data_IF_147472833510
#
_entry.id   IF_147472833510
#
_cell.length_a   1.000
_cell.length_b   1.000
_cell.length_c   1.000
_cell.angle_alpha   90.00
_cell.angle_beta   90.00
_cell.angle_gamma   90.00
#
_symmetry.space_group_name_H-M   'P 1'
#
loop_
_entity.id
_entity.type
_entity.pdbx_description
1 polymer ?
#
# COMPACT_ATOMS: atom_id res chain seq x y z
N UNK A 1 -3.84 62.32 32.50
CA UNK A 1 -3.39 60.89 32.43
C UNK A 1 -3.71 60.15 31.35
N UNK A 2 -2.67 60.36 30.20
CA UNK A 2 -2.34 59.24 29.19
C UNK A 2 -3.74 58.71 28.58
N UNK A 3 -4.23 59.14 27.04
CA UNK A 3 -4.96 59.00 26.13
C UNK A 3 -4.35 57.14 25.80
N UNK A 4 -4.40 55.46 25.95
CA UNK A 4 -3.84 54.76 26.02
C UNK A 4 -3.87 54.72 23.96
N UNK A 5 -2.54 54.89 23.57
CA UNK A 5 -1.94 54.50 22.17
C UNK A 5 -0.93 52.81 22.31
N UNK A 6 -1.33 52.03 22.02
CA UNK A 6 -1.25 51.31 21.45
C UNK A 6 -2.37 49.82 20.98
N UNK A 7 -2.45 50.11 19.87
CA UNK A 7 -2.96 49.22 18.78
C UNK A 7 -1.19 48.53 18.48
N UNK A 8 -1.48 47.58 18.83
CA UNK A 8 -0.40 46.55 18.59
C UNK A 8 0.22 46.46 17.34
N UNK A 9 0.99 46.88 16.35
CA UNK A 9 1.30 46.98 14.99
C UNK A 9 1.32 45.39 14.65
N UNK A 10 0.15 44.64 14.16
CA UNK A 10 -0.03 42.89 13.68
C UNK A 10 1.46 42.99 13.23
N UNK A 11 2.50 42.28 13.93
CA UNK A 11 3.31 41.68 13.11
C UNK A 11 3.34 41.68 11.71
N UNK A 12 3.89 42.12 10.54
CA UNK A 12 3.60 41.60 9.04
C UNK A 12 4.15 40.29 8.40
N UNK A 13 3.42 39.59 9.09
CA UNK A 13 3.68 37.92 8.32
C UNK A 13 3.60 37.74 7.28
N UNK A 14 3.80 37.49 6.39
CA UNK A 14 3.96 36.69 5.33
C UNK A 14 2.65 35.66 5.29
N UNK A 15 1.56 35.58 4.88
CA UNK A 15 0.17 34.70 4.82
C UNK A 15 0.86 33.26 3.83
N UNK A 16 2.15 33.23 3.49
CA UNK A 16 2.22 32.24 2.95
C UNK A 16 3.58 31.02 3.91
N UNK A 17 3.90 31.84 4.76
CA UNK A 17 4.85 31.43 5.72
C UNK A 17 3.64 30.62 6.77
N UNK A 18 2.63 30.32 6.63
CA UNK A 18 1.68 29.70 7.50
C UNK A 18 0.95 28.68 6.53
N UNK A 19 1.05 28.34 5.51
CA UNK A 19 0.82 27.11 4.35
C UNK A 19 1.50 26.00 4.42
N UNK A 20 1.28 24.83 4.25
CA UNK A 20 1.88 23.87 4.20
C UNK A 20 1.78 22.73 2.87
N UNK A 21 2.52 22.30 2.00
CA UNK A 21 2.45 21.51 1.14
C UNK A 21 1.76 19.92 1.14
N UNK A 22 0.58 19.73 0.44
CA UNK A 22 0.22 18.48 0.95
C UNK A 22 0.49 17.53 -0.71
N UNK A 23 1.10 16.46 -0.56
CA UNK A 23 0.85 15.68 -2.30
C UNK A 23 -0.20 15.00 -2.85
N UNK A 24 -0.82 15.36 -4.04
CA UNK A 24 -2.22 14.91 -4.63
C UNK A 24 -1.82 13.36 -4.99
N UNK A 25 -2.40 12.35 -4.44
CA UNK A 25 -2.50 11.31 -4.92
C UNK A 25 -4.02 10.33 -5.37
N UNK A 26 -3.55 10.26 -6.95
CA UNK A 26 -4.46 9.78 -8.08
C UNK A 26 -4.95 8.39 -7.74
N UNK A 27 -5.99 7.11 -7.54
CA UNK A 27 -6.45 5.87 -7.44
C UNK A 27 -5.61 5.57 -8.33
N UNK A 28 -5.76 4.08 -8.49
CA UNK A 28 -4.49 2.54 -8.39
C UNK A 28 -5.02 2.86 -10.15
N UNK A 29 -6.30 2.95 -10.31
CA UNK A 29 -6.73 2.90 -12.00
C UNK A 29 -5.80 3.70 -13.06
N UNK A 30 -5.33 4.98 -12.59
CA UNK A 30 -4.40 5.35 -13.65
C UNK A 30 -2.80 4.85 -13.11
N UNK A 31 -2.35 5.20 -14.16
CA UNK A 31 -0.64 4.72 -13.84
C UNK A 31 0.30 5.54 -13.07
N UNK A 32 -0.26 7.01 -13.13
CA UNK A 32 0.54 7.79 -12.64
C UNK A 32 -0.22 8.60 -11.51
N UNK A 33 -0.17 7.90 -10.57
CA UNK A 33 -0.10 8.27 -8.80
C UNK A 33 0.14 9.38 -8.39
N UNK A 34 1.00 10.27 -8.48
CA UNK A 34 1.29 11.60 -8.09
C UNK A 34 1.13 12.67 -9.39
N UNK A 35 0.12 13.51 -8.82
CA UNK A 35 -0.67 14.37 -9.75
C UNK A 35 0.20 15.57 -9.64
N UNK A 36 0.58 16.00 -8.34
CA UNK A 36 0.82 17.54 -8.08
C UNK A 36 0.48 17.98 -6.49
N UNK A 37 1.18 19.05 -6.31
CA UNK A 37 0.88 19.85 -4.52
C UNK A 37 -0.69 20.53 -4.24
N UNK A 38 -0.70 20.67 -3.23
CA UNK A 38 -1.96 21.33 -2.80
C UNK A 38 -1.73 22.15 -2.01
N UNK A 39 -1.52 23.74 -1.26
CA UNK A 39 -1.37 24.04 -0.04
C UNK A 39 -2.51 24.78 0.29
N UNK A 40 -2.39 24.54 1.86
CA UNK A 40 -3.75 24.52 2.82
C UNK A 40 -3.01 25.34 3.94
N UNK A 41 -3.39 26.13 4.69
CA UNK A 41 -3.21 26.76 6.00
C UNK A 41 -2.74 25.62 6.53
N UNK A 42 -1.92 25.95 7.66
CA UNK A 42 -1.20 25.03 8.85
C UNK A 42 -2.62 25.07 9.93
N UNK A 43 -3.36 23.55 10.47
CA UNK A 43 -4.03 23.90 11.68
C UNK A 43 -3.38 24.80 12.85
N UNK A 44 -5.00 26.04 12.93
CA UNK A 44 -5.12 26.80 13.92
C UNK A 44 -5.90 26.75 14.52
N UNK A 45 -6.18 26.54 16.19
CA UNK A 45 -6.86 26.50 16.96
C UNK A 45 -8.07 25.55 16.51
N UNK A 46 -9.59 26.02 16.25
CA UNK A 46 -10.10 25.11 16.02
C UNK A 46 -10.69 24.42 14.35
N UNK A 47 -9.65 24.94 13.75
CA UNK A 47 -9.62 24.69 11.91
C UNK A 47 -8.49 24.24 11.49
N UNK A 48 -9.06 23.04 11.33
CA UNK A 48 -8.13 21.86 11.65
C UNK A 48 -7.26 22.12 9.25
N UNK A 49 -6.03 21.71 9.35
CA UNK A 49 -5.30 21.61 8.25
C UNK A 49 -6.29 20.45 6.92
N UNK A 50 -6.59 19.13 7.38
CA UNK A 50 -7.32 18.18 6.51
C UNK A 50 -8.70 18.73 6.49
N UNK A 51 -9.72 19.67 7.08
CA UNK A 51 -10.95 19.60 6.33
C UNK A 51 -10.96 20.72 5.67
N UNK A 52 -10.02 21.45 5.74
CA UNK A 52 -9.46 22.50 4.38
C UNK A 52 -9.03 22.41 3.08
N UNK A 53 -8.86 20.60 3.05
CA UNK A 53 -8.11 19.74 2.11
C UNK A 53 -9.05 18.96 1.67
N UNK A 54 -10.06 18.24 2.54
CA UNK A 54 -11.22 17.59 1.78
C UNK A 54 -12.26 18.01 1.37
N UNK A 55 -12.88 17.31 0.45
CA UNK A 55 -13.98 18.36 -0.33
C UNK A 55 -13.55 19.19 -1.67
N UNK A 56 -12.06 18.97 -1.84
CA UNK A 56 -11.97 20.25 -3.15
C UNK A 56 -11.76 19.02 -4.41
N UNK A 57 -12.12 19.57 -5.22
CA UNK A 57 -12.43 19.07 -6.53
C UNK A 57 -11.03 19.30 -7.59
N UNK A 58 -10.11 18.63 -7.84
CA UNK A 58 -9.29 18.63 -8.86
C UNK A 58 -9.52 17.82 -10.33
N UNK A 59 -9.12 18.93 -11.04
CA UNK A 59 -9.30 18.72 -12.41
C UNK A 59 -7.93 18.45 -13.09
N UNK A 60 -7.90 17.21 -13.91
CA UNK A 60 -6.32 17.11 -14.01
C UNK A 60 -6.53 15.85 -15.37
N UNK A 61 -6.14 16.47 -16.63
CA UNK A 61 -6.24 15.48 -17.89
C UNK A 61 -5.51 14.23 -17.68
N UNK A 62 -6.66 13.59 -18.49
CA UNK A 62 -6.06 11.77 -18.28
C UNK A 62 -4.50 11.48 -19.15
N UNK A 63 -3.83 12.61 -19.90
CA UNK A 63 -3.08 12.29 -20.45
C UNK A 63 -1.87 12.13 -19.55
N UNK A 64 -1.83 13.27 -18.55
CA UNK A 64 -0.90 13.11 -17.41
C UNK A 64 -0.93 11.95 -16.32
N UNK A 65 -2.12 11.51 -16.40
CA UNK A 65 -2.49 10.42 -15.48
C UNK A 65 -2.24 9.00 -16.52
N UNK A 66 -2.21 8.85 -17.05
CA UNK A 66 -1.89 7.64 -18.18
C UNK A 66 -0.72 7.58 -19.14
N UNK A 67 0.42 8.73 -19.24
CA UNK A 67 1.18 8.92 -20.13
C UNK A 67 1.03 8.85 -21.34
N UNK A 68 -0.63 9.12 -22.07
CA UNK A 68 -0.74 8.97 -23.01
C UNK A 68 -1.53 9.93 -23.88
N UNK A 69 -0.21 10.91 -24.80
CA UNK A 69 -0.85 12.35 -25.70
C UNK A 69 -2.49 11.74 -25.97
N UNK A 70 -2.60 10.63 -27.14
CA UNK A 70 -3.61 10.34 -27.56
C UNK A 70 -5.49 10.95 -26.50
N UNK A 71 -5.28 10.62 -25.22
CA UNK A 71 -6.12 10.16 -24.46
C UNK A 71 -6.47 12.15 -23.76
N UNK A 72 -5.45 13.11 -24.21
CA UNK A 72 -5.11 14.24 -23.72
C UNK A 72 -6.82 15.34 -24.09
N UNK A 73 -7.29 14.70 -24.85
CA UNK A 73 -8.95 15.81 -24.89
C UNK A 73 -10.21 14.86 -23.19
N UNK A 74 -9.51 14.58 -22.32
CA UNK A 74 -10.48 14.01 -21.20
C UNK A 74 -9.93 14.32 -19.91
N UNK A 75 -10.38 15.42 -19.24
CA UNK A 75 -10.36 15.84 -18.53
C UNK A 75 -11.33 14.91 -16.96
N UNK A 76 -10.75 14.61 -16.30
CA UNK A 76 -11.19 13.58 -14.95
C UNK A 76 -11.31 14.44 -13.69
N UNK A 77 -12.37 14.45 -13.18
CA UNK A 77 -12.31 15.56 -11.77
C UNK A 77 -11.99 13.92 -11.01
N UNK A 78 -11.11 14.57 -9.76
CA UNK A 78 -10.85 13.71 -8.81
C UNK A 78 -11.32 14.78 -7.53
N UNK A 79 -11.90 13.65 -6.16
CA UNK A 79 -12.54 14.81 -4.84
C UNK A 79 -11.09 14.07 -3.84
N UNK A 80 -11.16 15.29 -3.28
CA UNK A 80 -10.23 14.52 -1.64
C UNK A 80 -11.03 14.34 -0.75
N UNK A 81 -10.88 12.84 -0.71
CA UNK A 81 -11.96 11.84 0.60
C UNK A 81 -10.83 12.24 1.72
N UNK A 82 -9.21 11.72 1.75
CA UNK A 82 -9.00 11.52 2.78
C UNK A 82 -7.21 11.93 2.63
N UNK A 83 -6.75 12.74 3.88
CA UNK A 83 -5.83 13.48 3.58
C UNK A 83 -4.86 12.14 5.21
N UNK A 84 -3.97 11.58 4.74
CA UNK A 84 -2.81 10.29 5.65
C UNK A 84 -1.52 11.38 4.89
N UNK A 85 -1.16 11.68 6.57
CA UNK A 85 -0.07 12.28 6.53
C UNK A 85 0.12 13.82 5.85
N UNK A 86 1.13 13.86 5.19
CA UNK A 86 1.14 14.87 3.53
C UNK A 86 0.62 14.64 2.57
N UNK A 87 -0.07 13.11 2.34
CA UNK A 87 -0.78 12.41 1.03
C UNK A 87 -2.43 12.96 1.08
N UNK A 88 -3.18 13.47 0.28
CA UNK A 88 -4.28 13.92 -0.09
C UNK A 88 -4.70 12.66 -1.41
N UNK A 89 -5.24 11.47 -0.28
CA UNK A 89 -6.38 10.28 -0.92
C UNK A 89 -7.28 11.19 -1.86
N UNK A 90 -7.38 10.70 -3.04
CA UNK A 90 -8.65 11.34 -4.37
C UNK A 90 -9.48 10.31 -4.89
N UNK A 91 -10.51 10.33 -5.13
CA UNK A 91 -11.28 9.77 -5.52
C UNK A 91 -11.83 9.96 -7.37
N UNK A 92 -12.50 9.50 -7.76
CA UNK A 92 -13.45 9.63 -8.96
C UNK A 92 -14.68 10.45 -8.77
N UNK A 93 -14.72 12.06 -9.07
CA UNK A 93 -15.85 12.46 -8.93
C UNK A 93 -16.27 12.97 -10.63
N UNK A 94 -15.83 12.40 -11.29
CA UNK A 94 -16.55 12.99 -12.92
C UNK A 94 -15.87 13.22 -14.32
N UNK A 95 -16.07 13.15 -15.19
CA UNK A 95 -15.33 13.39 -16.31
C UNK A 95 -15.95 14.16 -17.17
N UNK A 96 -14.99 15.09 -17.93
CA UNK A 96 -15.28 16.20 -18.91
C UNK A 96 -14.38 15.97 -20.29
N UNK A 97 -15.28 16.25 -21.36
CA UNK A 97 -14.58 16.55 -22.71
C UNK A 97 -13.26 17.75 -22.57
N UNK A 98 -12.55 18.07 -23.17
CA UNK A 98 -12.04 19.54 -23.17
C UNK A 98 -13.27 19.71 -24.31
N UNK A 99 -13.37 21.28 -24.32
CA UNK A 99 -14.25 22.07 -24.97
C UNK A 99 -13.66 22.70 -26.50
N UNK A 100 -12.32 22.65 -27.16
CA UNK A 100 -11.75 22.17 -28.31
C UNK A 100 -11.85 20.44 -28.91
N UNK A 101 -11.94 20.02 -28.48
CA UNK A 101 -12.52 18.54 -29.07
C UNK A 101 -13.83 18.74 -29.28
N UNK A 102 -14.85 18.82 -28.54
CA UNK A 102 -16.11 18.85 -28.69
C UNK A 102 -16.39 20.05 -29.35
N UNK A 103 -15.72 20.76 -29.93
CA UNK A 103 -16.58 21.61 -31.12
C UNK A 103 -16.03 21.45 -32.25
N UNK A 104 -14.54 20.38 -31.56
CA UNK A 104 -14.17 19.76 -33.31
C UNK A 104 -15.17 18.61 -33.49
N UNK A 105 -15.67 18.22 -32.76
CA UNK A 105 -17.02 17.07 -33.66
C UNK A 105 -17.65 17.24 -33.92
N UNK A 106 -17.87 18.66 -33.75
CA UNK A 106 -19.66 19.18 -34.42
C UNK A 106 -19.50 20.17 -35.65
N UNK A 107 -19.80 19.11 -36.72
CA UNK A 107 -19.77 19.50 -38.34
C UNK A 107 -20.99 19.64 -38.27
N UNK A 108 -21.03 20.59 -39.80
CA UNK A 108 -22.08 20.55 -40.93
C UNK A 108 -22.52 19.41 -41.19
N UNK A 109 -23.86 19.21 -41.94
CA UNK A 109 -24.12 18.14 -42.84
C UNK A 109 -24.24 16.86 -42.55
N UNK A 110 -24.14 16.41 -40.64
CA UNK A 110 -24.51 15.44 -40.22
C UNK A 110 -25.53 15.55 -38.99
N UNK A 111 -25.97 14.62 -38.49
CA UNK A 111 -27.29 14.87 -37.48
C UNK A 111 -26.10 14.29 -36.15
N UNK A 112 -26.32 15.37 -35.01
CA UNK A 112 -25.77 15.16 -33.86
C UNK A 112 -26.78 14.56 -33.11
N UNK A 113 -26.35 13.22 -32.19
CA UNK A 113 -27.38 12.38 -31.32
C UNK A 113 -26.42 12.40 -29.89
N UNK A 114 -27.64 12.49 -29.04
CA UNK A 114 -27.38 12.81 -27.72
C UNK A 114 -28.33 11.61 -26.80
N UNK A 115 -27.47 11.23 -26.02
CA UNK A 115 -28.16 10.47 -24.70
C UNK A 115 -27.67 10.64 -23.11
N UNK A 116 -28.84 11.13 -22.57
CA UNK A 116 -27.77 10.99 -20.76
C UNK A 116 -29.04 10.13 -20.16
N UNK A 117 -28.49 9.33 -19.06
CA UNK A 117 -28.34 8.22 -18.12
C UNK A 117 -28.49 8.39 -16.73
N UNK A 118 -29.38 8.04 -15.97
CA UNK A 118 -29.02 8.14 -14.93
C UNK A 118 -28.82 6.49 -14.23
N UNK A 119 -27.47 5.97 -14.09
CA UNK A 119 -26.90 4.82 -13.39
C UNK A 119 -26.74 4.73 -11.98
N UNK A 120 -27.00 3.71 -11.52
CA UNK A 120 -26.77 3.32 -10.09
C UNK A 120 -25.71 1.69 -10.17
N UNK A 121 -24.39 2.61 -10.04
CA UNK A 121 -23.23 1.18 -9.38
C UNK A 121 -23.98 0.20 -8.76
N UNK A 122 -23.23 -1.00 -8.53
CA UNK A 122 -23.21 -1.80 -7.25
C UNK A 122 -23.04 -1.39 -6.10
N UNK A 123 -22.21 -0.51 -6.60
CA UNK A 123 -21.09 0.24 -5.42
C UNK A 123 -22.32 1.36 -4.46
N UNK A 124 -22.84 1.90 -4.73
CA UNK A 124 -24.06 2.59 -4.80
C UNK A 124 -23.53 3.94 -4.96
N UNK A 125 -23.06 4.49 -5.69
CA UNK A 125 -22.98 5.53 -6.98
C UNK A 125 -23.81 5.84 -7.43
N UNK A 126 -24.45 6.72 -7.57
CA UNK A 126 -25.31 7.23 -8.54
C UNK A 126 -24.83 8.12 -9.91
N UNK A 127 -24.45 7.80 -11.19
CA UNK A 127 -23.72 9.07 -11.77
C UNK A 127 -25.09 9.21 -12.89
N UNK A 128 -24.21 10.26 -13.57
CA UNK A 128 -25.31 10.46 -15.05
C UNK A 128 -24.14 10.77 -15.93
N UNK A 129 -24.58 9.85 -16.88
CA UNK A 129 -23.70 9.64 -18.16
C UNK A 129 -24.36 10.32 -19.25
N UNK A 130 -23.53 11.19 -19.87
CA UNK A 130 -23.61 11.79 -21.33
C UNK A 130 -23.19 11.25 -22.21
N UNK A 131 -23.72 10.92 -23.28
CA UNK A 131 -23.18 10.23 -24.69
C UNK A 131 -23.49 10.85 -25.36
N UNK A 132 -22.48 11.15 -26.85
CA UNK A 132 -22.78 12.49 -27.93
C UNK A 132 -21.88 11.14 -29.15
N UNK A 133 -22.93 10.97 -30.18
CA UNK A 133 -22.55 10.95 -31.31
C UNK A 133 -22.83 11.56 -32.52
N UNK A 134 -21.94 11.05 -33.53
CA UNK A 134 -22.22 11.57 -35.07
C UNK A 134 -22.63 10.62 -35.89
N UNK A 135 -23.60 11.03 -37.04
CA UNK A 135 -23.79 10.20 -38.32
C UNK A 135 -22.49 10.22 -39.11
N UNK A 136 -22.45 9.30 -39.28
CA UNK A 136 -21.45 8.88 -40.28
C UNK A 136 -21.75 8.75 -41.96
N UNK A 137 -20.87 9.73 -42.77
CA UNK A 137 -21.02 9.22 -44.45
C UNK A 137 -20.91 8.32 -45.03
N UNK A 138 -21.30 7.52 -45.89
CA UNK A 138 -21.27 5.97 -46.23
C UNK A 138 -19.73 6.23 -47.78
N UNK A 139 -19.13 5.41 -47.69
CA UNK A 139 -17.99 5.31 -48.59
C UNK A 139 -18.90 5.30 -50.01
N UNK A 140 -18.87 6.29 -50.62
CA UNK A 140 -19.99 6.29 -52.19
C UNK A 140 -20.48 7.06 -51.96
N UNK A 141 -21.92 7.33 -50.89
CA UNK A 141 -22.29 8.36 -51.39
C UNK A 141 -22.26 10.15 -51.96
N UNK A 142 -23.21 10.01 -52.98
CA UNK A 142 -22.91 11.10 -53.73
C UNK A 142 -23.67 12.23 -53.30
N UNK A 143 -24.55 12.21 -52.13
CA UNK A 143 -25.17 13.12 -51.27
C UNK A 143 -24.14 13.94 -50.20
N UNK A 144 -23.96 15.31 -50.01
CA UNK A 144 -23.18 15.94 -49.43
C UNK A 144 -23.68 15.67 -47.61
N UNK A 145 -24.84 15.47 -47.61
CA UNK A 145 -25.34 15.30 -46.16
C UNK A 145 -25.94 14.07 -45.76
N UNK A 146 -25.45 13.69 -44.33
CA UNK A 146 -25.94 12.56 -43.46
C UNK A 146 -26.69 12.62 -42.69
N UNK A 147 -28.37 13.12 -43.03
CA UNK A 147 -29.23 12.86 -41.84
C UNK A 147 -29.96 12.07 -41.54
N UNK A 148 -30.09 11.86 -40.21
CA UNK A 148 -30.70 10.65 -39.57
C UNK A 148 -31.90 11.36 -39.43
N UNK A 149 -33.02 10.12 -39.82
CA UNK A 149 -34.71 10.42 -39.78
C UNK A 149 -35.05 10.10 -38.33
N UNK A 150 -35.91 11.22 -37.51
CA UNK A 150 -36.59 11.41 -36.16
C UNK A 150 -36.66 9.72 -35.81
N UNK A 151 -37.13 8.71 -36.54
CA UNK A 151 -37.41 7.57 -35.86
C UNK A 151 -36.06 7.07 -35.86
N UNK A 152 -35.14 6.90 -36.84
CA UNK A 152 -33.53 6.60 -36.40
C UNK A 152 -33.20 7.01 -35.44
N UNK A 153 -33.24 8.52 -35.11
CA UNK A 153 -32.40 9.25 -33.90
C UNK A 153 -32.99 8.67 -32.57
N UNK A 154 -35.06 8.51 -32.42
CA UNK A 154 -34.63 7.43 -31.32
C UNK A 154 -34.90 6.39 -31.18
N UNK A 155 -34.30 5.66 -32.18
CA UNK A 155 -34.05 4.24 -32.51
C UNK A 155 -32.82 4.25 -31.57
N UNK A 156 -31.32 4.89 -32.13
CA UNK A 156 -30.64 5.07 -31.95
C UNK A 156 -29.69 5.03 -30.32
N UNK A 157 -31.29 6.62 -29.96
CA UNK A 157 -31.24 7.05 -28.26
C UNK A 157 -31.25 5.96 -27.29
N UNK A 158 -32.45 5.23 -27.41
CA UNK A 158 -32.83 3.70 -27.10
C UNK A 158 -31.71 2.61 -26.94
N UNK A 159 -30.84 2.37 -27.92
CA UNK A 159 -29.89 1.89 -27.61
C UNK A 159 -28.84 2.09 -27.32
N UNK A 160 -28.19 3.16 -27.27
CA UNK A 160 -27.29 4.15 -26.52
C UNK A 160 -27.57 3.62 -24.68
N UNK A 161 -28.79 3.92 -24.71
CA UNK A 161 -28.90 4.21 -22.88
C UNK A 161 -29.55 2.78 -22.46
N UNK A 162 -29.52 2.02 -23.47
CA UNK A 162 -29.41 0.28 -23.41
C UNK A 162 -28.14 -0.11 -22.81
N UNK A 163 -27.14 0.67 -23.91
CA UNK A 163 -26.10 0.09 -23.61
C UNK A 163 -25.23 0.28 -22.48
N UNK A 164 -25.23 1.76 -22.24
CA UNK A 164 -24.79 2.60 -21.37
C UNK A 164 -25.33 1.74 -19.59
N UNK A 165 -26.98 2.22 -19.94
CA UNK A 165 -27.35 1.29 -18.39
C UNK A 165 -26.66 -0.30 -18.40
N UNK A 166 -26.64 -1.07 -19.48
CA UNK A 166 -25.73 -2.64 -19.00
C UNK A 166 -24.43 -2.58 -18.59
N UNK A 167 -23.46 -1.53 -19.21
CA UNK A 167 -22.42 -1.88 -18.98
C UNK A 167 -22.41 -0.77 -17.58
N UNK A 168 -22.75 0.33 -17.20
CA UNK A 168 -22.61 0.93 -15.64
C UNK A 168 -23.19 0.28 -14.59
N UNK A 169 -24.28 -0.56 -14.68
CA UNK A 169 -25.11 -1.36 -13.59
C UNK A 169 -24.25 -2.32 -13.44
N UNK A 170 -23.57 -3.26 -14.11
CA UNK A 170 -22.95 -4.08 -13.22
C UNK A 170 -21.79 -4.14 -12.79
N UNK A 171 -21.48 -3.45 -12.95
CA UNK A 171 -19.75 -3.39 -12.52
C UNK A 171 -19.75 -1.71 -11.20
N UNK A 172 -18.78 -2.07 -10.56
CA UNK A 172 -18.27 -0.72 -9.44
C UNK A 172 -17.10 0.51 -10.07
N UNK A 173 -17.36 1.76 -9.26
CA UNK A 173 -17.32 2.45 -9.76
C UNK A 173 -15.37 2.19 -10.44
N UNK A 174 -14.64 1.72 -9.95
CA UNK A 174 -13.53 1.62 -10.24
C UNK A 174 -13.06 1.07 -11.43
N UNK A 175 -13.38 0.24 -11.68
CA UNK A 175 -14.08 -0.57 -13.02
C UNK A 175 -14.62 -0.15 -13.88
N UNK A 176 -15.50 0.93 -13.83
CA UNK A 176 -16.49 1.50 -15.02
C UNK A 176 -15.34 2.71 -15.31
N UNK A 177 -14.73 3.32 -14.50
CA UNK A 177 -13.48 4.08 -15.05
C UNK A 177 -12.56 3.40 -15.48
N UNK A 178 -12.26 2.40 -15.57
CA UNK A 178 -11.27 1.80 -16.78
C UNK A 178 -11.74 1.27 -17.74
N UNK A 179 -13.19 1.56 -17.62
CA UNK A 179 -13.75 0.81 -19.20
C UNK A 179 -13.91 2.54 -20.00
N UNK A 180 -13.59 3.92 -19.06
CA UNK A 180 -14.21 5.01 -19.67
C UNK A 180 -12.71 5.16 -20.55
N UNK A 181 -11.55 4.99 -19.85
CA UNK A 181 -10.14 5.61 -20.29
C UNK A 181 -10.09 4.86 -21.72
N UNK A 182 -10.16 3.70 -22.48
CA UNK A 182 -10.30 2.75 -23.50
C UNK A 182 -11.30 3.33 -24.67
N UNK A 183 -12.49 3.81 -23.82
CA UNK A 183 -13.67 4.09 -24.76
C UNK A 183 -14.28 2.79 -24.74
N UNK A 184 -14.47 1.83 -24.32
CA UNK A 184 -15.02 0.48 -24.31
C UNK A 184 -17.03 1.10 -24.76
N UNK A 185 -17.61 1.61 -24.08
CA UNK A 185 -18.42 2.12 -23.99
C UNK A 185 -19.17 2.73 -25.59
N UNK A 186 -17.85 3.57 -25.71
CA UNK A 186 -18.25 4.29 -27.47
C UNK A 186 -18.10 3.30 -28.52
N UNK A 187 -17.41 2.65 -28.43
CA UNK A 187 -16.94 1.69 -29.41
C UNK A 187 -18.13 0.52 -29.54
N UNK A 188 -18.73 0.08 -28.46
CA UNK A 188 -20.26 -0.96 -28.22
C UNK A 188 -21.29 -0.14 -28.95
N UNK A 189 -21.54 1.18 -28.54
CA UNK A 189 -22.56 1.77 -28.94
C UNK A 189 -22.72 2.31 -30.67
N UNK A 190 -21.39 2.33 -31.24
CA UNK A 190 -21.24 2.30 -32.47
C UNK A 190 -21.30 0.79 -33.11
N UNK A 191 -20.79 0.11 -33.24
CA UNK A 191 -20.88 -1.65 -32.97
C UNK A 191 -22.45 -1.79 -33.38
N UNK A 192 -23.42 -1.57 -32.34
CA UNK A 192 -24.70 -2.05 -31.94
C UNK A 192 -25.67 -0.70 -32.95
N UNK A 193 -25.32 0.13 -33.22
CA UNK A 193 -26.13 1.09 -34.01
C UNK A 193 -25.77 0.74 -35.71
N UNK A 194 -24.57 0.26 -35.84
CA UNK A 194 -24.52 0.00 -37.17
C UNK A 194 -25.60 -0.35 -38.01
N UNK A 195 -26.47 -1.33 -37.38
CA UNK A 195 -27.62 -1.76 -38.35
C UNK A 195 -28.94 -1.16 -38.83
N UNK A 196 -28.92 0.48 -38.22
CA UNK A 196 -29.66 1.23 -37.64
C UNK A 196 -29.25 2.23 -38.74
N UNK A 197 -28.24 2.97 -38.53
CA UNK A 197 -27.62 4.50 -39.14
C UNK A 197 -25.88 4.46 -39.10
N UNK A 198 -24.90 4.38 -39.97
CA UNK A 198 -23.56 4.50 -38.98
C UNK A 198 -23.47 5.59 -38.44
N UNK A 199 -22.56 5.25 -37.84
CA UNK A 199 -22.12 6.40 -36.53
C UNK A 199 -20.85 7.02 -36.33
N UNK A 200 -19.92 7.67 -36.21
CA UNK A 200 -18.88 8.17 -35.93
C UNK A 200 -18.58 9.08 -34.67
N UNK A 201 -17.48 8.72 -34.72
CA UNK A 201 -17.05 9.81 -33.29
C UNK A 201 -17.97 9.83 -31.80
N UNK A 202 -18.33 8.42 -31.51
CA UNK A 202 -19.09 8.11 -30.12
C UNK A 202 -18.30 8.28 -28.94
N UNK A 203 -18.74 9.44 -28.06
CA UNK A 203 -17.99 9.36 -27.02
C UNK A 203 -18.90 9.46 -25.46
N UNK A 204 -18.50 9.09 -24.54
CA UNK A 204 -19.05 9.35 -23.20
C UNK A 204 -18.52 11.19 -23.35
N UNK A 205 -19.45 11.98 -23.37
CA UNK A 205 -18.86 13.28 -23.84
C UNK A 205 -18.71 14.38 -21.37
N UNK A 206 -19.49 13.56 -20.76
CA UNK A 206 -19.17 14.12 -19.72
C UNK A 206 -19.88 12.65 -18.76
N UNK A 207 -19.59 12.82 -17.11
CA UNK A 207 -19.65 12.02 -15.96
C UNK A 207 -20.09 13.10 -14.81
N UNK A 208 -21.29 12.54 -14.20
CA UNK A 208 -21.50 13.49 -13.26
C UNK A 208 -21.70 12.73 -12.16
N UNK A 209 -21.40 12.80 -11.09
CA UNK A 209 -22.07 11.72 -9.61
C UNK A 209 -22.77 12.84 -9.39
N UNK A 210 -23.76 12.09 -9.25
CA UNK A 210 -25.11 12.71 -8.74
C UNK A 210 -25.16 12.28 -6.96
N UNK A 211 -24.55 11.13 -6.64
CA UNK A 211 -25.04 10.52 -5.24
C UNK A 211 -23.94 9.90 -5.06
N UNK A 212 -22.77 10.12 -4.01
CA UNK A 212 -21.42 9.46 -3.64
C UNK A 212 -22.47 8.54 -2.38
N UNK A 213 -22.19 7.55 -2.03
CA UNK A 213 -22.47 6.48 -1.34
C UNK A 213 -21.48 7.16 0.63
N UNK A 214 -22.49 6.45 1.89
CA UNK A 214 -21.71 7.02 3.04
C UNK A 214 -19.75 7.07 2.84
N UNK A 215 -19.54 7.89 3.14
CA UNK A 215 -17.68 7.71 3.04
C UNK A 215 -17.60 6.47 3.75
N UNK A 216 -16.42 5.83 3.40
CA UNK A 216 -15.24 4.50 4.01
C UNK A 216 -14.39 4.64 3.38
N UNK A 217 -13.51 4.41 4.61
CA UNK A 217 -11.61 4.66 4.36
C UNK A 217 -11.85 3.45 4.01
N UNK A 218 -12.38 2.04 4.08
CA UNK A 218 -11.59 0.86 3.99
C UNK A 218 -11.58 0.48 2.20
N UNK A 219 -12.79 0.88 1.44
CA UNK A 219 -12.99 0.92 0.32
C UNK A 219 -12.31 2.16 -0.54
N UNK A 220 -11.60 2.97 0.43
CA UNK A 220 -10.51 4.01 -0.39
C UNK A 220 -9.47 3.39 -0.22
N UNK A 221 -9.09 2.98 0.57
CA UNK A 221 -7.72 1.90 0.38
C UNK A 221 -7.28 1.08 -0.55
N UNK A 222 -8.49 0.82 -0.62
CA UNK A 222 -8.23 -0.60 -1.89
C UNK A 222 -8.33 -0.06 -3.36
N UNK A 223 -8.84 1.63 -3.33
CA UNK A 223 -8.78 1.86 -4.46
C UNK A 223 -7.47 2.30 -4.85
N UNK A 224 -7.07 2.77 -3.87
CA UNK A 224 -5.26 3.18 -3.38
C UNK A 224 -4.24 2.64 -3.25
N UNK A 225 -4.58 0.98 -2.80
CA UNK A 225 -3.44 0.01 -2.67
C UNK A 225 -1.91 0.69 -2.11
N UNK A 226 -0.99 -0.05 -1.25
CA UNK A 226 0.32 0.30 -0.89
C UNK A 226 0.58 1.41 -0.92
N UNK A 227 0.65 2.10 0.05
CA UNK A 227 1.15 3.62 0.39
C UNK A 227 2.45 2.79 1.12
N UNK A 228 3.14 2.89 0.59
CA UNK A 228 4.77 3.39 1.84
C UNK A 228 4.27 3.37 3.20
N UNK A 229 4.07 3.04 4.15
CA UNK A 229 4.18 3.86 5.75
C UNK A 229 5.70 4.12 5.79
N UNK A 230 6.22 5.49 5.66
CA UNK A 230 7.25 6.20 5.55
C UNK A 230 6.51 6.87 6.87
N UNK A 231 7.08 6.00 8.13
CA UNK A 231 6.86 6.25 9.77
C UNK A 231 7.03 8.18 9.83
N UNK A 232 5.99 8.72 9.61
CA UNK A 232 5.93 10.02 10.12
C UNK A 232 6.38 9.64 11.74
N UNK A 233 7.89 9.95 12.34
CA UNK A 233 8.20 10.37 13.51
C UNK A 233 6.84 11.08 14.41
N UNK A 234 6.10 10.51 15.34
CA UNK A 234 5.42 10.89 16.12
C UNK A 234 6.29 11.52 16.79
N UNK A 235 5.46 13.06 16.88
CA UNK A 235 6.37 14.13 17.76
C UNK A 235 5.61 13.69 19.11
N UNK A 236 6.03 13.25 20.15
CA UNK A 236 5.19 13.23 21.44
C UNK A 236 4.74 13.57 22.01
N UNK A 237 2.90 13.58 22.11
CA UNK A 237 2.54 14.67 23.17
C UNK A 237 2.43 13.51 23.92
N UNK A 238 2.51 13.06 25.37
CA UNK A 238 1.70 12.20 26.30
C UNK A 238 0.31 12.26 26.73
N UNK A 239 -0.66 11.48 26.19
CA UNK A 239 -1.48 11.26 26.24
C UNK A 239 -1.67 9.55 26.74
N UNK A 240 -2.41 9.35 27.85
CA UNK A 240 -2.63 8.02 28.38
C UNK A 240 -3.28 6.73 27.63
N UNK A 241 -2.97 5.84 27.72
CA UNK A 241 -3.28 4.63 27.17
C UNK A 241 -4.80 4.07 26.83
N UNK A 242 -4.91 3.40 25.44
CA UNK A 242 -5.89 2.43 26.01
C UNK A 242 -5.13 0.85 25.13
N UNK A 243 -5.08 -0.02 25.55
CA UNK A 243 -4.97 -1.17 25.17
C UNK A 243 -6.32 -1.91 24.76
N UNK A 244 -6.36 -2.50 23.20
CA UNK A 244 -5.45 -3.53 22.82
C UNK A 244 -6.53 -3.76 21.08
N UNK A 245 -5.84 -4.61 20.65
CA UNK A 245 -6.63 -6.07 19.49
C UNK A 245 -5.64 -6.46 18.53
N UNK A 246 -5.08 -7.66 18.48
CA UNK A 246 -3.67 -8.36 17.97
C UNK A 246 -4.15 -8.56 16.51
N UNK A 247 -3.02 -8.54 15.78
CA UNK A 247 -3.03 -8.94 14.67
C UNK A 247 -2.49 -9.97 14.50
N UNK A 248 -2.42 -10.82 14.14
CA UNK A 248 -1.63 -12.41 13.50
C UNK A 248 -1.09 -11.97 11.93
N UNK A 249 0.49 -12.47 12.38
CA UNK A 249 1.75 -12.05 11.58
C UNK A 249 2.03 -13.34 10.87
N UNK A 250 2.47 -13.67 10.01
CA UNK A 250 2.59 -14.62 9.08
C UNK A 250 4.47 -14.96 9.81
N UNK A 251 4.68 -16.15 10.06
CA UNK A 251 6.16 -16.48 10.59
C UNK A 251 7.10 -16.82 10.02
N UNK A 252 8.00 -15.98 10.50
CA UNK A 252 8.71 -15.55 9.51
C UNK A 252 10.17 -16.39 9.66
N UNK A 253 10.72 -17.60 9.71
CA UNK A 253 11.60 -18.28 10.27
C UNK A 253 11.44 -20.19 10.38
N UNK A 254 10.08 -20.40 9.56
CA UNK A 254 9.91 -21.06 9.08
C UNK A 254 10.61 -22.56 8.13
N UNK A 255 10.56 -23.22 8.67
CA UNK A 255 11.79 -24.11 7.73
C UNK A 255 13.53 -24.34 7.79
N UNK A 256 13.80 -23.41 8.75
CA UNK A 256 15.14 -23.13 9.07
C UNK A 256 15.65 -24.21 10.57
N UNK A 257 16.66 -24.34 10.86
CA UNK A 257 17.59 -24.91 11.85
C UNK A 257 18.31 -24.45 12.33
N UNK A 258 17.78 -23.95 14.13
CA UNK A 258 18.62 -23.19 14.70
C UNK A 258 19.27 -23.53 16.05
N UNK A 259 20.91 -23.79 16.19
CA UNK A 259 21.41 -24.43 17.45
C UNK A 259 21.77 -23.42 18.49
N UNK A 260 21.01 -23.58 19.39
CA UNK A 260 21.33 -22.79 20.57
C UNK A 260 22.16 -23.61 21.43
N UNK A 261 23.31 -22.98 22.05
CA UNK A 261 24.32 -22.76 23.10
C UNK A 261 23.98 -22.55 24.32
N UNK A 262 23.89 -23.35 25.51
CA UNK A 262 23.55 -22.49 26.75
C UNK A 262 22.03 -22.59 26.81
N UNK A 263 21.62 -22.94 26.70
CA UNK A 263 19.73 -22.80 26.27
C UNK A 263 19.12 -22.93 27.89
N UNK A 264 19.74 -23.02 29.06
CA UNK A 264 19.29 -23.44 30.31
C UNK A 264 19.19 -22.57 30.89
N UNK A 265 19.80 -21.09 30.84
CA UNK A 265 19.38 -20.38 31.60
C UNK A 265 19.62 -18.70 31.42
N UNK A 266 18.50 -17.77 31.81
CA UNK A 266 18.34 -16.57 31.19
C UNK A 266 18.19 -15.96 29.57
N UNK A 267 19.19 -15.68 28.70
CA UNK A 267 19.39 -15.05 27.74
C UNK A 267 18.85 -16.49 26.81
N UNK A 268 19.30 -17.57 26.90
CA UNK A 268 19.67 -18.36 26.19
C UNK A 268 18.12 -19.02 25.90
N UNK A 269 17.52 -19.18 26.98
CA UNK A 269 15.92 -20.00 27.16
C UNK A 269 14.65 -19.03 26.61
N UNK A 270 15.17 -17.73 26.70
CA UNK A 270 14.39 -16.85 26.35
C UNK A 270 14.23 -16.28 24.12
N UNK A 271 15.21 -17.23 24.09
CA UNK A 271 15.93 -17.07 22.68
C UNK A 271 14.93 -18.16 22.19
N UNK A 272 15.38 -19.39 22.95
CA UNK A 272 14.87 -20.52 22.44
C UNK A 272 13.43 -20.23 22.23
N UNK A 273 12.98 -19.55 23.22
CA UNK A 273 11.37 -19.18 22.94
C UNK A 273 10.88 -18.37 21.65
N UNK A 274 11.29 -17.17 21.65
CA UNK A 274 10.99 -16.54 20.37
C UNK A 274 11.17 -17.07 18.67
N UNK A 275 12.52 -17.71 18.92
CA UNK A 275 12.44 -18.45 17.84
C UNK A 275 11.37 -19.24 17.52
N UNK A 276 11.15 -20.46 18.49
CA UNK A 276 9.86 -21.21 18.42
C UNK A 276 8.79 -20.52 17.81
N UNK A 277 8.81 -19.23 18.62
CA UNK A 277 7.35 -18.48 18.49
C UNK A 277 7.41 -17.99 16.90
N UNK A 278 8.77 -17.50 16.14
CA UNK A 278 8.63 -17.43 14.50
C UNK A 278 8.68 -18.77 13.91
N UNK A 279 8.76 -20.01 14.15
CA UNK A 279 8.21 -21.11 13.47
C UNK A 279 9.64 -22.23 13.53
N UNK A 280 11.03 -21.63 13.94
CA UNK A 280 11.99 -21.96 13.67
C UNK A 280 12.28 -23.82 14.32
N UNK A 281 13.01 -24.87 13.61
CA UNK A 281 13.17 -25.74 14.29
C UNK A 281 14.44 -25.67 15.11
N UNK A 282 14.31 -26.04 16.46
CA UNK A 282 15.16 -25.77 17.25
C UNK A 282 16.16 -27.11 17.92
N UNK A 283 17.39 -26.65 17.95
CA UNK A 283 18.48 -27.80 18.13
C UNK A 283 18.88 -27.31 20.00
N UNK A 284 18.67 -27.65 20.84
CA UNK A 284 19.09 -27.15 22.25
C UNK A 284 20.31 -28.06 23.05
N UNK A 285 21.14 -26.78 23.35
CA UNK A 285 22.38 -28.07 24.87
C UNK A 285 22.56 -27.09 25.35
N UNK A 286 22.89 -27.85 26.65
CA UNK A 286 22.95 -27.10 28.23
C UNK A 286 24.00 -28.14 28.70
N UNK A 287 24.57 -27.76 29.66
CA UNK A 287 25.40 -28.58 30.63
C UNK A 287 24.40 -28.94 32.15
N UNK A 288 22.99 -28.54 32.22
CA UNK A 288 22.01 -29.45 33.12
C UNK A 288 21.03 -29.70 32.42
N UNK A 289 20.90 -31.51 32.30
CA UNK A 289 19.89 -31.62 31.86
C UNK A 289 18.57 -31.52 32.08
N UNK A 290 18.18 -31.44 33.72
CA UNK A 290 16.84 -30.89 34.09
C UNK A 290 16.27 -29.56 33.84
N UNK A 291 16.89 -28.81 33.89
CA UNK A 291 16.60 -27.07 33.26
C UNK A 291 16.28 -27.23 31.46
N UNK A 292 17.15 -27.68 31.11
CA UNK A 292 16.96 -28.02 29.73
C UNK A 292 15.64 -28.52 29.34
N UNK A 293 15.32 -29.60 30.04
CA UNK A 293 14.49 -30.42 29.62
C UNK A 293 12.97 -29.72 29.79
N UNK A 294 13.04 -28.36 31.16
CA UNK A 294 11.71 -27.55 30.85
C UNK A 294 12.12 -26.20 30.23
N UNK A 295 12.85 -25.92 29.07
CA UNK A 295 13.03 -25.08 28.21
C UNK A 295 12.61 -25.87 27.02
N UNK A 296 12.79 -27.25 26.77
CA UNK A 296 12.15 -28.26 25.60
C UNK A 296 11.11 -28.00 25.98
N UNK A 297 10.38 -28.61 27.25
CA UNK A 297 8.83 -28.58 27.10
C UNK A 297 8.27 -27.20 26.87
N UNK A 298 8.32 -25.87 27.15
CA UNK A 298 8.36 -25.04 26.78
C UNK A 298 8.16 -24.47 25.07
N UNK A 299 8.99 -24.56 24.82
CA UNK A 299 9.29 -24.69 23.14
C UNK A 299 8.48 -25.87 22.42
N UNK A 300 8.69 -26.99 23.06
CA UNK A 300 7.29 -27.70 22.55
C UNK A 300 5.73 -27.98 22.03
N UNK A 301 5.58 -26.63 23.01
CA UNK A 301 3.97 -26.17 22.67
C UNK A 301 3.93 -25.02 21.96
N UNK A 302 5.01 -24.30 21.64
CA UNK A 302 4.97 -22.95 20.80
C UNK A 302 5.71 -23.10 19.30
N UNK A 303 6.34 -24.48 18.91
CA UNK A 303 6.79 -24.79 17.19
C UNK A 303 7.64 -26.30 17.13
N UNK A 304 7.89 -26.68 16.42
CA UNK A 304 8.87 -27.48 15.69
C UNK A 304 10.13 -27.80 16.88
N UNK A 305 10.40 -28.68 17.71
CA UNK A 305 11.57 -29.33 18.56
C UNK A 305 12.12 -30.44 17.63
N UNK A 306 13.43 -30.65 17.63
CA UNK A 306 14.09 -31.59 16.40
C UNK A 306 14.87 -32.84 17.42
N UNK A 307 16.07 -32.28 18.27
CA UNK A 307 16.91 -33.17 19.16
C UNK A 307 17.96 -32.12 20.84
N UNK A 308 17.26 -32.99 21.58
CA UNK A 308 18.27 -32.53 23.17
C UNK A 308 19.31 -33.10 22.78
N UNK A 309 20.71 -32.14 22.75
CA UNK A 309 21.88 -32.70 22.33
C UNK A 309 22.62 -32.49 24.60
N UNK A 310 22.38 -32.62 25.93
CA UNK A 310 23.17 -32.57 26.95
C UNK A 310 24.66 -32.70 27.01
N UNK A 311 25.40 -31.57 27.35
CA UNK A 311 26.62 -31.80 27.10
C UNK A 311 27.30 -31.40 28.38
N UNK A 312 28.05 -32.11 29.37
CA UNK A 312 28.58 -32.00 31.11
C UNK A 312 29.29 -31.22 30.85
N UNK A 313 30.13 -31.04 30.14
CA UNK A 313 31.67 -30.15 29.69
C UNK A 313 31.43 -28.82 28.91
N UNK A 314 31.00 -28.36 28.97
CA UNK A 314 30.97 -26.71 28.65
C UNK A 314 31.75 -25.72 29.16
N UNK A 315 33.40 -26.07 29.33
CA UNK A 315 34.46 -24.99 29.71
C UNK A 315 34.41 -24.02 27.85
N UNK A 316 34.55 -22.79 27.78
CA UNK A 316 34.44 -22.19 26.87
C UNK A 316 35.80 -21.92 26.52
N UNK A 317 36.32 -22.64 25.64
CA UNK A 317 37.82 -23.26 25.29
C UNK A 317 36.99 -23.68 23.40
N UNK A 318 37.93 -22.84 22.98
CA UNK A 318 37.47 -22.95 21.24
C UNK A 318 37.06 -24.50 20.85
N UNK A 319 38.07 -25.01 21.34
CA UNK A 319 38.51 -26.43 20.80
C UNK A 319 37.51 -27.63 21.49
N UNK A 320 36.56 -27.11 22.25
CA UNK A 320 35.39 -27.56 22.84
C UNK A 320 34.27 -27.22 21.91
N UNK A 321 33.91 -26.02 21.45
CA UNK A 321 32.86 -25.55 20.67
C UNK A 321 33.19 -26.14 19.33
N UNK A 322 33.98 -26.40 18.47
CA UNK A 322 34.46 -27.48 17.62
C UNK A 322 34.04 -29.04 17.27
N UNK A 323 34.03 -29.13 18.57
CA UNK A 323 33.83 -30.86 18.74
C UNK A 323 32.22 -30.85 18.83
N UNK A 324 31.67 -30.23 19.95
CA UNK A 324 30.41 -30.08 19.93
C UNK A 324 29.37 -29.71 18.38
N UNK A 325 30.29 -28.59 17.94
CA UNK A 325 29.45 -28.31 16.43
C UNK A 325 29.58 -30.03 15.62
N UNK A 326 31.04 -30.44 15.53
CA UNK A 326 30.79 -31.49 14.84
C UNK A 326 30.11 -32.78 14.79
N UNK A 327 29.98 -32.98 16.56
CA UNK A 327 29.15 -33.78 17.06
C UNK A 327 27.90 -33.40 16.93
N UNK A 328 27.15 -32.15 16.95
CA UNK A 328 25.40 -31.65 16.54
C UNK A 328 25.10 -31.98 15.10
N UNK A 329 26.25 -31.17 14.14
CA UNK A 329 26.29 -31.57 12.39
C UNK A 329 26.05 -32.66 12.10
N UNK A 330 27.31 -33.95 12.93
CA UNK A 330 26.78 -35.16 12.52
C UNK A 330 25.56 -35.96 12.93
N UNK A 331 25.05 -35.36 13.74
CA UNK A 331 23.43 -35.84 14.54
C UNK A 331 22.38 -35.74 13.53
N UNK A 332 22.33 -34.29 13.12
CA UNK A 332 21.48 -33.26 12.36
C UNK A 332 21.83 -33.38 10.93
N UNK A 333 20.87 -33.12 10.25
CA UNK A 333 21.20 -33.17 8.20
C UNK A 333 20.95 -31.49 7.87
N UNK A 334 22.30 -30.74 8.63
CA UNK A 334 22.82 -30.10 8.76
C UNK A 334 21.83 -28.47 9.51
N UNK A 335 22.49 -27.35 10.30
CA UNK A 335 22.24 -26.42 10.62
C UNK A 335 22.20 -25.49 10.33
N UNK A 336 21.09 -24.23 9.96
CA UNK A 336 21.44 -22.83 9.39
C UNK A 336 22.12 -21.57 9.99
N UNK A 337 21.47 -22.01 11.54
CA UNK A 337 22.15 -20.56 12.10
C UNK A 337 22.78 -20.82 13.63
N UNK A 338 23.68 -20.82 14.18
CA UNK A 338 24.48 -21.04 15.30
C UNK A 338 24.13 -19.67 16.06
N UNK A 339 23.52 -20.21 17.38
CA UNK A 339 23.57 -18.88 18.97
C UNK A 339 24.09 -19.08 19.84
N UNK A 340 25.15 -18.77 19.97
CA UNK A 340 26.18 -18.46 21.21
C UNK A 340 25.55 -17.49 22.62
N UNK A 341 24.74 -18.18 23.52
CA UNK A 341 24.97 -17.41 24.48
C UNK A 341 25.62 -17.62 25.85
N UNK A 342 27.01 -16.52 26.07
CA UNK A 342 27.85 -16.18 26.64
C UNK A 342 27.14 -15.64 28.21
N UNK A 343 27.76 -15.86 29.55
CA UNK A 343 27.87 -14.95 30.41
C UNK A 343 28.89 -14.88 30.86
N UNK A 344 29.85 -13.77 30.67
CA UNK A 344 30.94 -13.63 30.68
C UNK A 344 30.94 -12.32 30.24
N UNK A 345 32.79 -11.77 31.11
CA UNK A 345 33.21 -10.63 30.35
C UNK A 345 34.61 -10.36 29.56
N UNK A 346 34.26 -11.88 28.94
CA UNK A 346 35.77 -12.25 27.96
C UNK A 346 35.13 -12.76 26.81
N UNK A 347 34.85 -12.06 25.80
CA UNK A 347 34.87 -12.06 24.35
C UNK A 347 35.78 -13.12 23.23
N UNK A 348 34.97 -14.37 23.32
CA UNK A 348 36.03 -15.24 22.78
C UNK A 348 35.73 -14.72 21.05
N UNK A 349 36.69 -14.59 20.48
CA UNK A 349 37.12 -14.34 18.82
C UNK A 349 37.31 -16.16 18.69
N UNK A 350 35.70 -16.20 18.16
CA UNK A 350 35.62 -17.20 17.18
C UNK A 350 36.49 -17.26 15.54
N UNK A 351 37.40 -18.74 15.22
CA UNK A 351 37.67 -18.54 13.88
C UNK A 351 36.77 -18.14 12.94
N UNK A 352 36.69 -17.26 11.92
CA UNK A 352 35.89 -17.40 10.45
C UNK A 352 35.87 -18.22 9.82
N UNK A 353 35.37 -18.45 8.77
CA UNK A 353 35.07 -19.50 8.09
C UNK A 353 36.04 -19.29 6.97
N UNK A 354 37.04 -20.79 7.96
CA UNK A 354 38.06 -20.96 6.41
C UNK A 354 37.37 -21.97 5.78
N UNK A 355 37.35 -21.43 4.13
CA UNK A 355 37.07 -21.94 3.41
C UNK A 355 35.96 -21.30 2.98
N UNK A 356 36.17 -20.93 1.62
CA UNK A 356 35.01 -20.27 0.58
C UNK A 356 33.89 -20.97 -0.20
N UNK A 357 33.54 -22.18 0.90
CA UNK A 357 32.47 -22.86 0.24
C UNK A 357 30.90 -22.65 0.69
N UNK A 358 29.91 -22.33 -0.10
CA UNK A 358 28.50 -21.72 0.82
C UNK A 358 27.74 -22.12 1.77
N UNK A 359 28.20 -23.49 2.37
CA UNK A 359 27.45 -24.17 3.44
C UNK A 359 27.83 -23.62 4.91
N UNK A 360 28.99 -23.42 4.90
CA UNK A 360 29.07 -23.00 6.37
C UNK A 360 27.83 -22.09 7.57
N UNK A 361 27.10 -22.46 8.36
CA UNK A 361 26.52 -21.95 9.31
C UNK A 361 26.63 -20.52 9.46
N UNK A 362 25.62 -19.86 9.73
CA UNK A 362 25.49 -18.12 10.32
C UNK A 362 26.01 -18.27 11.51
N UNK A 363 27.14 -17.62 12.55
CA UNK A 363 26.85 -17.58 13.96
C UNK A 363 26.81 -15.90 14.45
N UNK A 364 25.85 -16.30 15.20
CA UNK A 364 25.09 -15.03 16.36
C UNK A 364 25.56 -15.24 17.81
N UNK A 365 26.70 -14.40 18.38
CA UNK A 365 27.10 -14.35 19.63
C UNK A 365 26.25 -13.19 20.56
N UNK A 366 25.55 -13.42 21.52
CA UNK A 366 24.82 -12.79 22.66
C UNK A 366 25.63 -12.51 23.90
N UNK A 367 26.16 -11.21 24.36
CA UNK A 367 26.70 -10.78 25.91
C UNK A 367 25.57 -10.38 26.27
N UNK A 368 25.79 -10.27 27.70
CA UNK A 368 25.07 -9.63 28.66
C UNK A 368 25.31 -8.13 28.54
N UNK A 369 26.38 -7.90 28.66
CA UNK A 369 27.14 -6.12 28.62
C UNK A 369 26.42 -5.85 27.12
N UNK A 370 25.28 -5.11 27.12
CA UNK A 370 24.87 -4.58 26.24
C UNK A 370 25.34 -3.52 25.14
N UNK A 371 26.54 -4.11 24.46
CA UNK A 371 27.44 -3.07 23.74
C UNK A 371 28.63 -4.08 23.15
N UNK A 372 28.32 -5.15 22.45
CA UNK A 372 29.18 -5.83 21.17
C UNK A 372 28.20 -7.15 21.00
N UNK A 373 26.83 -6.53 19.45
CA UNK A 373 26.45 -7.91 18.95
C UNK A 373 27.69 -8.03 17.08
N UNK A 374 28.52 -9.06 17.72
CA UNK A 374 28.91 -9.50 16.09
C UNK A 374 28.34 -10.64 15.41
N UNK A 375 27.34 -10.27 14.47
CA UNK A 375 27.15 -10.75 13.32
C UNK A 375 27.79 -10.99 12.61
N UNK A 376 28.32 -12.30 12.01
CA UNK A 376 29.36 -12.48 11.05
C UNK A 376 28.55 -12.45 9.73
N UNK A 377 29.54 -12.14 8.95
CA UNK A 377 28.84 -11.35 8.02
C UNK A 377 27.75 -12.66 6.44
N UNK A 378 27.18 -12.77 6.74
CA UNK A 378 25.93 -13.47 6.17
C UNK A 378 24.63 -12.58 6.32
N UNK A 379 23.41 -11.90 5.58
CA UNK A 379 22.38 -11.36 5.69
C UNK A 379 21.33 -12.23 6.50
N UNK A 380 21.20 -12.05 7.59
CA UNK A 380 20.26 -12.13 8.51
C UNK A 380 18.82 -11.98 7.99
N UNK A 381 17.80 -12.49 7.69
CA UNK A 381 16.11 -12.28 7.37
C UNK A 381 15.96 -10.64 8.71
N UNK A 382 15.58 -9.82 7.83
CA UNK A 382 14.91 -8.22 9.11
C UNK A 382 14.03 -8.99 10.10
N UNK A 383 13.46 -9.98 9.92
CA UNK A 383 12.51 -10.38 11.26
C UNK A 383 13.62 -11.00 12.42
N UNK A 384 14.68 -11.62 11.97
CA UNK A 384 15.37 -12.59 12.73
C UNK A 384 16.16 -11.50 13.96
N UNK A 385 16.97 -10.31 12.59
CA UNK A 385 16.94 -8.93 13.61
C UNK A 385 15.94 -8.24 14.37
N UNK A 386 14.82 -8.38 13.92
CA UNK A 386 13.60 -7.46 14.74
C UNK A 386 13.83 -8.42 15.73
N UNK A 387 13.24 -9.72 15.97
CA UNK A 387 13.77 -10.31 17.35
C UNK A 387 14.11 -10.17 18.24
N UNK A 388 15.55 -10.25 17.30
CA UNK A 388 16.53 -10.00 18.47
C UNK A 388 16.76 -8.65 18.88
N UNK A 389 16.06 -7.24 18.32
CA UNK A 389 15.82 -6.26 18.45
C UNK A 389 14.97 -5.74 19.58
N UNK A 390 14.09 -6.63 19.71
CA UNK A 390 13.08 -6.52 20.74
C UNK A 390 13.56 -7.28 21.92
N UNK A 391 14.09 -7.92 22.01
CA UNK A 391 15.19 -8.64 23.64
C UNK A 391 16.33 -7.37 23.55
N UNK A 392 16.83 -6.46 23.32
CA UNK A 392 17.04 -5.41 23.34
C UNK A 392 16.56 -4.49 23.97
N UNK A 393 15.43 -4.32 23.92
CA UNK A 393 14.67 -3.09 23.97
C UNK A 393 14.07 -3.43 25.78
N UNK A 394 13.82 -5.10 26.34
CA UNK A 394 13.44 -5.67 27.52
C UNK A 394 14.76 -5.93 27.87
N UNK A 395 16.01 -6.04 27.90
CA UNK A 395 17.28 -6.35 28.17
C UNK A 395 18.11 -4.69 29.05
N UNK A 396 17.08 -3.53 28.49
CA UNK A 396 17.77 -2.18 28.73
C UNK A 396 16.38 -1.46 30.04
N UNK A 397 15.14 -2.35 30.27
CA UNK A 397 14.31 -2.21 31.28
C UNK A 397 14.33 -2.83 32.26
N UNK A 398 15.43 -3.66 32.56
CA UNK A 398 16.00 -4.03 34.03
C UNK A 398 17.46 -3.86 34.00
#
# INVERSE_FOLDING_TARGET
>A
MSKGKKGGKKKIVDPFSKKDWYDIRAPSTFQQRAVGKTLVTRTAGTKIASDGLKGRVITVNLADLQKNEADAYRNIKLRVEDVQGRHCLTNFHGMDLTTDKLRSLVRKWQTLIEAHVDVKTTDGYTLRLFAIAFTKKRAGQVKKTAYAQSSQIRAIRRRMVDIMTREATSVDLKDLVAKFIPEAIGKEIEKACQGIYPLQNTFVRKVKVLRSPKFDVGKLMEVHGDLPTEVSTAVDRPAEGVATMAQESVRALEGRRVLIVNAHVSMGADVAETFAREGATLVLTAPQTLALHEVASRCGGMGGFDTLAPCETLELDLTSAEQLMHEVTSACKGVDVIVLAIGGTEGVDLPGPQDGSGDSPAYIQMSTDGSRFLAADREFPSAGQAALSCFKKQAAQE
#
